data_IF_035514218612
#
_entry.id   IF_035514218612
#
_cell.length_a   1.000
_cell.length_b   1.000
_cell.length_c   1.000
_cell.angle_alpha   90.00
_cell.angle_beta   90.00
_cell.angle_gamma   90.00
#
_symmetry.space_group_name_H-M   'P 1'
#
loop_
_entity.id
_entity.type
_entity.pdbx_description
1 polymer ?
#
# COMPACT_ATOMS: atom_id res chain seq x y z
N UNK A 1 1.31 -19.96 -16.76
CA UNK A 1 0.32 -20.45 -16.47
C UNK A 1 -0.90 -19.86 -15.78
N UNK A 2 -1.85 -18.76 -17.01
CA UNK A 2 -3.01 -17.80 -16.37
C UNK A 2 -4.02 -18.37 -17.80
N UNK A 3 -4.19 -19.57 -17.55
CA UNK A 3 -5.90 -19.80 -18.78
C UNK A 3 -6.94 -19.50 -18.17
N UNK A 4 -7.98 -18.51 -18.12
CA UNK A 4 -9.13 -18.89 -18.51
C UNK A 4 -9.83 -19.18 -17.42
N UNK A 5 -10.84 -18.57 -16.47
CA UNK A 5 -12.05 -19.20 -16.04
C UNK A 5 -12.30 -20.33 -14.90
N UNK A 6 -11.25 -20.62 -14.55
CA UNK A 6 -10.84 -21.63 -13.56
C UNK A 6 -10.86 -21.32 -11.98
N UNK A 7 -12.01 -21.00 -11.32
CA UNK A 7 -11.94 -20.26 -10.16
C UNK A 7 -11.45 -20.90 -9.11
N UNK A 8 -10.82 -19.76 -7.82
CA UNK A 8 -9.93 -20.41 -6.85
C UNK A 8 -10.20 -21.89 -6.26
N UNK A 9 -11.20 -22.45 -6.42
CA UNK A 9 -11.69 -23.70 -6.13
C UNK A 9 -11.00 -24.94 -6.58
N UNK A 10 -9.94 -24.40 -7.51
CA UNK A 10 -9.54 -25.51 -8.46
C UNK A 10 -7.66 -25.31 -8.59
N UNK A 11 -7.21 -24.32 -7.84
CA UNK A 11 -5.89 -24.13 -7.04
C UNK A 11 -5.38 -25.54 -5.53
N UNK A 12 -5.78 -26.58 -6.27
CA UNK A 12 -5.36 -27.54 -5.06
C UNK A 12 -3.90 -27.67 -5.60
N UNK A 13 -3.50 -27.42 -4.28
CA UNK A 13 -2.00 -27.37 -4.39
C UNK A 13 -1.50 -28.52 -4.27
N UNK A 14 -0.56 -29.10 -5.36
CA UNK A 14 0.25 -30.53 -5.63
C UNK A 14 0.64 -30.90 -4.29
N UNK A 15 0.91 -32.06 -3.80
CA UNK A 15 1.88 -32.42 -3.07
C UNK A 15 3.12 -32.86 -3.23
N UNK A 16 3.23 -32.35 -4.11
CA UNK A 16 4.68 -32.40 -5.24
C UNK A 16 5.33 -30.60 -5.02
N UNK A 17 4.50 -29.95 -5.26
CA UNK A 17 4.81 -28.61 -5.12
C UNK A 17 5.24 -28.47 -4.02
N UNK A 18 6.52 -27.98 -3.92
CA UNK A 18 7.49 -27.22 -2.94
C UNK A 18 7.15 -26.01 -3.04
N UNK A 19 6.93 -25.35 -1.76
CA UNK A 19 6.68 -23.66 -1.60
C UNK A 19 7.80 -22.89 -2.33
N UNK A 20 7.96 -22.09 -3.67
CA UNK A 20 8.49 -21.74 -4.09
C UNK A 20 9.20 -20.58 -2.67
N UNK A 21 8.20 -20.27 -2.14
CA UNK A 21 8.87 -19.52 -0.84
C UNK A 21 8.63 -20.28 0.39
N UNK A 22 9.94 -19.63 1.60
CA UNK A 22 9.14 -20.34 2.76
C UNK A 22 7.65 -19.65 3.52
N UNK A 23 6.91 -20.28 3.78
CA UNK A 23 5.64 -19.61 4.84
C UNK A 23 6.75 -18.31 5.50
N UNK A 24 5.78 -17.62 5.82
CA UNK A 24 6.14 -16.54 6.45
C UNK A 24 4.94 -16.66 7.97
N UNK A 25 5.73 -16.18 8.91
CA UNK A 25 5.74 -16.50 10.27
C UNK A 25 4.86 -15.38 10.90
N UNK A 26 4.47 -15.36 12.59
CA UNK A 26 4.37 -13.57 13.25
C UNK A 26 5.45 -13.50 13.86
N UNK A 27 6.54 -14.42 13.67
CA UNK A 27 7.90 -14.23 14.25
C UNK A 27 9.04 -13.40 13.06
N UNK A 28 8.48 -13.94 11.88
CA UNK A 28 9.12 -13.09 10.97
C UNK A 28 8.42 -11.60 10.95
N UNK A 29 7.64 -11.31 11.25
CA UNK A 29 6.32 -9.99 11.13
C UNK A 29 7.22 -8.93 11.92
N UNK A 30 7.10 -9.82 13.55
CA UNK A 30 7.32 -8.81 14.58
C UNK A 30 8.51 -9.11 15.05
N UNK A 31 9.67 -8.26 15.24
CA UNK A 31 10.59 -8.07 15.82
C UNK A 31 10.51 -7.43 17.22
N UNK A 32 11.18 -7.84 18.22
CA UNK A 32 11.20 -6.62 19.29
C UNK A 32 12.22 -5.66 19.10
N UNK A 33 11.32 -4.46 19.67
CA UNK A 33 11.98 -3.33 19.68
C UNK A 33 13.40 -3.11 20.91
N UNK A 34 14.37 -4.10 21.05
CA UNK A 34 15.25 -4.35 21.85
C UNK A 34 15.70 -2.26 22.36
N UNK A 35 15.75 -1.51 21.63
CA UNK A 35 16.34 -0.38 21.81
C UNK A 35 15.54 0.94 22.42
N UNK A 36 14.19 0.20 22.56
CA UNK A 36 13.35 1.13 23.73
C UNK A 36 13.57 1.27 24.96
N UNK A 37 14.29 1.55 25.57
CA UNK A 37 15.11 1.19 27.49
C UNK A 37 13.80 0.39 28.13
N UNK A 38 12.08 0.44 27.67
CA UNK A 38 11.34 -0.16 28.31
C UNK A 38 10.74 -1.68 28.35
N UNK A 39 11.33 -1.89 26.20
CA UNK A 39 10.85 -3.31 26.17
C UNK A 39 11.93 -4.70 26.49
N UNK A 40 13.08 -4.46 27.32
CA UNK A 40 13.90 -5.46 27.55
C UNK A 40 13.11 -5.55 28.99
N UNK A 41 12.23 -5.71 29.73
CA UNK A 41 12.06 -5.20 31.45
C UNK A 41 10.45 -6.40 30.77
N UNK A 42 9.57 -6.59 29.69
CA UNK A 42 8.39 -6.85 29.80
C UNK A 42 8.73 -8.38 29.13
N UNK A 43 9.39 -9.06 28.87
CA UNK A 43 10.25 -10.08 28.11
C UNK A 43 9.23 -11.57 28.79
N UNK A 44 8.79 -11.40 30.04
CA UNK A 44 8.41 -13.10 30.92
C UNK A 44 7.12 -13.03 30.28
N UNK A 45 6.30 -12.20 29.79
CA UNK A 45 5.07 -12.26 30.13
C UNK A 45 4.15 -12.22 28.78
N UNK A 46 4.64 -12.08 27.59
CA UNK A 46 3.94 -11.91 26.62
C UNK A 46 4.16 -13.89 26.02
N UNK A 47 4.99 -14.28 25.68
CA UNK A 47 5.48 -15.63 25.38
C UNK A 47 4.46 -16.64 25.81
N UNK A 48 3.81 -16.77 26.77
CA UNK A 48 3.35 -17.33 28.27
C UNK A 48 1.83 -17.67 27.79
N UNK A 49 1.08 -16.72 27.13
CA UNK A 49 -0.12 -16.82 26.65
C UNK A 49 -0.30 -16.84 25.35
N UNK A 50 -1.00 -18.16 25.27
CA UNK A 50 -1.98 -18.68 23.83
C UNK A 50 -2.44 -17.16 23.68
N UNK A 51 -2.15 -16.67 22.13
CA UNK A 51 -2.81 -15.44 21.81
C UNK A 51 -3.87 -16.29 21.02
N UNK A 52 -5.31 -15.90 21.62
CA UNK A 52 -6.63 -16.51 21.46
C UNK A 52 -7.24 -15.65 20.08
N UNK A 53 -7.91 -16.20 19.81
CA UNK A 53 -8.16 -17.00 17.81
C UNK A 53 -8.88 -15.62 17.76
N UNK A 54 -9.09 -13.96 18.22
CA UNK A 54 -10.26 -13.42 18.13
C UNK A 54 -9.59 -11.73 17.95
N UNK A 55 -8.89 -11.33 18.33
CA UNK A 55 -8.39 -10.03 18.78
C UNK A 55 -7.07 -9.94 18.32
N UNK A 56 -6.12 -9.89 16.75
CA UNK A 56 -5.39 -9.92 16.88
C UNK A 56 -4.39 -8.26 16.81
N UNK A 57 -5.36 -7.63 15.87
CA UNK A 57 -5.37 -6.18 16.06
C UNK A 57 -5.43 -5.33 17.70
N UNK A 58 -6.92 -5.41 18.05
CA UNK A 58 -6.75 -4.94 19.31
C UNK A 58 -6.34 -5.10 20.26
N UNK A 59 -5.38 -6.25 20.43
CA UNK A 59 -4.44 -6.47 21.69
C UNK A 59 -3.18 -5.62 20.95
N UNK A 60 -2.72 -5.81 19.54
CA UNK A 60 -1.84 -5.24 19.50
C UNK A 60 -1.73 -3.70 19.21
N UNK A 61 -2.62 -2.74 18.94
CA UNK A 61 -3.52 -1.46 19.58
C UNK A 61 -2.99 -0.99 20.70
N UNK A 62 -4.02 -2.01 21.30
CA UNK A 62 -3.97 -1.70 23.33
C UNK A 62 -2.47 -1.70 23.93
N UNK A 63 -1.10 -2.50 23.31
CA UNK A 63 -0.50 -2.44 23.56
C UNK A 63 0.65 -1.33 22.90
N UNK A 64 0.74 -0.99 21.32
CA UNK A 64 1.08 -0.01 20.83
C UNK A 64 1.02 1.12 21.54
N UNK A 65 -0.69 1.56 22.00
CA UNK A 65 -0.63 2.72 22.56
C UNK A 65 -0.14 2.76 23.55
N UNK A 66 0.00 2.11 24.59
CA UNK A 66 0.76 2.20 26.12
C UNK A 66 2.84 2.66 26.23
N UNK A 67 3.20 1.83 24.80
CA UNK A 67 4.27 2.37 24.90
C UNK A 67 4.88 2.62 23.14
N UNK A 68 5.61 3.37 22.99
CA UNK A 68 5.86 3.78 21.57
C UNK A 68 7.10 2.49 20.38
N UNK A 69 6.57 1.91 19.51
CA UNK A 69 7.16 1.27 18.67
C UNK A 69 7.61 -0.27 19.67
N UNK A 70 6.94 -0.79 20.46
CA UNK A 70 7.51 -2.55 21.08
C UNK A 70 8.10 -2.94 20.03
N UNK A 71 7.42 -3.18 18.52
CA UNK A 71 7.76 -3.83 17.32
C UNK A 71 8.74 -2.73 16.47
N UNK A 72 9.25 -3.92 15.60
CA UNK A 72 9.89 -3.03 14.42
C UNK A 72 9.88 -4.35 13.36
N UNK A 73 10.34 -3.74 12.16
CA UNK A 73 10.18 -4.85 11.01
C UNK A 73 11.44 -5.01 10.85
N UNK A 74 12.30 -5.55 11.83
CA UNK A 74 13.62 -5.81 10.88
C UNK A 74 13.57 -7.23 10.77
N UNK A 75 12.58 -8.01 11.35
CA UNK A 75 12.39 -9.64 10.95
C UNK A 75 11.72 -9.14 9.78
N UNK A 76 11.39 -8.59 8.99
CA UNK A 76 10.59 -8.81 7.97
C UNK A 76 11.61 -8.06 6.97
N UNK A 77 12.77 -7.56 7.16
CA UNK A 77 13.91 -7.22 6.51
C UNK A 77 14.42 -8.30 6.12
N UNK A 78 14.89 -8.98 7.34
CA UNK A 78 15.48 -10.17 7.12
C UNK A 78 14.66 -11.52 6.28
N UNK A 79 13.60 -11.98 6.83
CA UNK A 79 12.79 -12.53 5.71
C UNK A 79 12.69 -12.52 4.33
N UNK A 80 12.64 -11.17 3.86
CA UNK A 80 13.14 -10.90 2.17
C UNK A 80 14.25 -11.21 2.17
N UNK A 81 15.58 -10.90 2.90
CA UNK A 81 16.61 -10.91 2.33
C UNK A 81 17.05 -12.32 2.31
N UNK A 82 16.84 -13.20 2.97
CA UNK A 82 17.16 -14.42 3.20
C UNK A 82 16.21 -15.87 2.36
N UNK A 83 14.80 -15.02 2.03
CA UNK A 83 13.71 -16.19 1.71
C UNK A 83 13.19 -15.70 0.96
N UNK A 84 12.98 -14.31 0.09
CA UNK A 84 12.29 -13.92 -0.64
C UNK A 84 13.00 -13.48 -1.97
N UNK A 85 13.90 -12.58 -1.57
CA UNK A 85 14.81 -11.98 -2.92
C UNK A 85 16.15 -11.94 -2.69
N UNK A 86 17.08 -13.18 -2.39
CA UNK A 86 18.54 -12.84 -1.66
C UNK A 86 19.39 -11.50 -2.18
N UNK A 87 19.19 -11.99 -3.64
CA UNK A 87 19.73 -10.90 -5.02
C UNK A 87 20.02 -9.14 -3.78
N UNK A 88 18.76 -9.30 -3.48
CA UNK A 88 18.15 -7.69 -2.48
C UNK A 88 19.02 -6.53 -3.07
N UNK A 89 18.79 -6.34 -4.41
CA UNK A 89 19.17 -5.42 -5.52
C UNK A 89 18.24 -5.06 -6.53
N UNK A 90 17.83 -3.66 -6.34
CA UNK A 90 16.57 -3.01 -7.55
C UNK A 90 16.64 -3.44 -9.07
N UNK A 91 17.92 -3.50 -9.44
CA UNK A 91 18.91 -3.72 -10.55
C UNK A 91 18.47 -5.23 -10.68
N UNK A 92 17.89 -6.34 -10.37
CA UNK A 92 18.40 -7.52 -10.93
C UNK A 92 16.90 -8.12 -10.80
N UNK A 93 15.37 -7.32 -10.17
CA UNK A 93 14.54 -7.88 -10.34
C UNK A 93 14.00 -7.74 -12.19
N UNK A 94 13.60 -8.61 -12.50
CA UNK A 94 13.05 -8.63 -13.69
C UNK A 94 11.75 -7.72 -14.48
N UNK A 95 11.41 -7.15 -13.41
CA UNK A 95 10.48 -6.14 -13.52
C UNK A 95 11.11 -5.49 -12.60
N UNK A 96 10.79 -3.48 -12.66
CA UNK A 96 11.00 -2.73 -12.31
C UNK A 96 9.99 -2.35 -10.85
N UNK A 97 10.81 -2.15 -9.62
CA UNK A 97 10.38 -2.51 -8.44
C UNK A 97 10.48 -0.74 -7.90
N UNK A 98 9.15 -0.14 -7.34
CA UNK A 98 9.62 1.38 -6.60
C UNK A 98 9.13 0.69 -5.30
N UNK A 99 9.48 1.26 -4.08
CA UNK A 99 8.71 1.66 -3.19
C UNK A 99 8.99 2.50 -2.50
N UNK A 100 7.80 3.09 -1.96
CA UNK A 100 7.44 4.28 -1.19
C UNK A 100 7.24 4.16 0.52
N UNK A 101 7.95 5.51 0.94
CA UNK A 101 8.14 5.73 1.96
C UNK A 101 7.94 7.13 2.88
N UNK A 102 8.05 7.31 3.72
CA UNK A 102 8.11 8.56 4.30
C UNK A 102 9.60 8.93 5.37
N UNK A 103 9.65 9.92 4.93
CA UNK A 103 10.36 10.42 5.86
C UNK A 103 10.19 10.40 7.52
N UNK A 104 10.60 10.56 8.61
CA UNK A 104 10.01 10.46 9.86
C UNK A 104 10.04 12.08 10.29
N UNK A 105 11.19 12.31 10.12
CA UNK A 105 11.70 13.71 10.90
C UNK A 105 11.49 15.50 9.69
N UNK A 106 10.71 14.75 8.76
CA UNK A 106 10.25 15.63 7.52
C UNK A 106 9.46 15.10 6.94
N UNK A 107 8.45 15.77 6.18
CA UNK A 107 7.19 15.09 5.46
C UNK A 107 7.54 15.03 3.66
N UNK A 108 8.66 14.52 3.64
CA UNK A 108 9.31 14.13 1.85
C UNK A 108 8.84 12.45 2.24
N UNK A 109 8.55 12.68 0.82
CA UNK A 109 8.44 10.95 0.01
C UNK A 109 9.16 10.74 -0.04
N UNK A 110 9.60 9.35 -0.06
CA UNK A 110 10.98 8.72 -0.31
C UNK A 110 10.84 7.60 -1.68
N UNK A 111 10.74 7.58 -2.70
CA UNK A 111 10.93 6.45 -3.39
C UNK A 111 11.58 5.68 -3.68
N UNK A 112 12.30 4.78 -3.44
CA UNK A 112 13.58 3.39 -3.62
C UNK A 112 12.95 2.89 -4.56
N UNK A 113 14.22 2.49 -5.77
CA UNK A 113 13.75 1.86 -7.09
C UNK A 113 15.13 1.59 -7.38
N UNK A 114 15.63 1.16 -9.01
CA UNK A 114 17.02 1.16 -9.55
C UNK A 114 16.76 2.67 -10.57
N UNK A 115 17.10 3.19 -9.19
CA UNK A 115 17.54 5.09 -10.23
C UNK A 115 19.04 4.79 -10.10
N UNK A 116 19.40 5.32 -11.14
CA UNK A 116 20.93 6.35 -11.38
C UNK A 116 21.60 6.52 -10.01
N UNK A 117 20.87 7.81 -9.53
CA UNK A 117 21.58 8.21 -8.57
C UNK A 117 20.20 8.41 -7.56
N UNK A 118 20.71 8.95 -6.83
CA UNK A 118 19.71 9.95 -5.76
C UNK A 118 19.44 11.19 -5.93
N UNK A 119 17.89 11.43 -5.91
CA UNK A 119 17.39 13.29 -6.55
C UNK A 119 16.31 13.51 -5.40
N UNK A 120 16.57 14.73 -5.22
CA UNK A 120 16.14 15.52 -4.67
C UNK A 120 15.07 16.43 -5.47
N UNK A 121 14.19 15.96 -5.09
CA UNK A 121 12.74 17.15 -5.50
C UNK A 121 12.16 18.32 -4.05
N UNK A 122 10.99 19.06 -4.53
CA UNK A 122 10.65 19.80 -3.57
C UNK A 122 9.89 19.04 -1.96
N UNK A 123 9.14 18.13 -2.80
CA UNK A 123 8.69 16.89 -1.78
C UNK A 123 8.52 15.48 -1.79
N UNK A 124 9.30 15.01 -3.08
CA UNK A 124 9.54 13.50 -3.12
C UNK A 124 11.24 13.38 -3.33
N UNK A 125 11.84 12.67 -3.05
CA UNK A 125 13.23 12.13 -3.03
C UNK A 125 13.09 10.90 -3.84
N UNK A 126 14.08 10.59 -5.09
CA UNK A 126 14.15 9.01 -5.72
C UNK A 126 15.59 9.00 -5.02
N UNK A 127 15.51 7.68 -4.95
CA UNK A 127 16.97 7.23 -3.62
C UNK A 127 17.06 5.89 -3.89
N UNK A 128 18.22 5.23 -4.28
CA UNK A 128 18.93 4.10 -4.55
C UNK A 128 20.01 3.56 -3.54
N UNK A 129 20.09 3.94 -2.37
CA UNK A 129 20.93 3.62 -1.49
C UNK A 129 20.52 2.21 -1.00
N UNK A 130 19.56 2.49 -0.74
CA UNK A 130 18.32 1.40 0.34
C UNK A 130 18.44 0.04 -0.64
N UNK A 131 18.77 -0.86 -0.02
CA UNK A 131 18.22 -2.55 -0.49
C UNK A 131 17.29 -2.78 -0.67
N UNK A 132 16.43 -3.87 -1.74
CA UNK A 132 14.99 -3.99 -1.53
C UNK A 132 14.48 -4.29 0.13
N UNK A 133 15.03 -4.98 0.00
CA UNK A 133 14.82 -5.69 2.02
C UNK A 133 14.94 -4.65 3.15
N UNK A 134 15.42 -3.36 2.74
CA UNK A 134 15.32 -2.42 4.24
C UNK A 134 14.28 -1.57 3.46
N UNK A 135 14.05 -1.43 1.66
CA UNK A 135 12.97 -0.52 1.82
C UNK A 135 11.55 -1.23 1.96
N UNK A 136 11.12 -2.51 1.70
CA UNK A 136 10.19 -2.83 1.79
C UNK A 136 10.33 -2.89 3.55
N UNK A 137 11.12 -3.45 4.27
CA UNK A 137 10.81 -3.05 6.17
C UNK A 137 10.53 -1.46 6.25
N UNK A 138 10.68 -0.47 5.66
CA UNK A 138 10.61 0.80 6.24
C UNK A 138 9.29 1.14 5.30
N UNK A 139 8.87 0.35 4.51
CA UNK A 139 7.71 0.92 3.56
C UNK A 139 6.23 -0.20 4.51
N UNK A 140 6.70 -0.96 5.63
CA UNK A 140 5.98 -1.62 5.99
C UNK A 140 5.71 -0.95 7.47
N UNK A 141 6.59 -0.45 7.56
CA UNK A 141 6.94 0.19 9.58
C UNK A 141 5.40 1.17 9.77
N UNK A 142 4.20 0.81 9.41
CA UNK A 142 3.11 1.19 10.13
C UNK A 142 2.97 2.11 11.47
N UNK A 143 3.09 2.92 11.74
CA UNK A 143 2.53 3.69 12.97
C UNK A 143 1.28 3.32 13.26
N UNK A 144 0.41 3.18 14.64
CA UNK A 144 1.48 2.98 15.37
C UNK A 144 2.18 1.51 15.80
N UNK A 145 1.94 0.16 14.87
CA UNK A 145 2.65 -1.30 15.27
C UNK A 145 3.89 -1.19 14.92
N UNK A 146 5.14 -0.61 14.42
CA UNK A 146 5.88 -0.61 14.50
C UNK A 146 6.73 0.53 14.48
N UNK A 147 7.80 0.72 15.18
CA UNK A 147 8.89 1.93 15.16
C UNK A 147 9.07 2.07 13.66
N UNK A 148 9.68 3.02 13.39
CA UNK A 148 10.15 3.77 12.31
C UNK A 148 11.27 3.07 11.63
N UNK A 149 11.80 3.09 10.34
CA UNK A 149 13.20 2.04 10.85
C UNK A 149 14.29 2.55 10.09
N UNK A 150 15.32 2.85 10.34
CA UNK A 150 16.29 2.74 9.81
C UNK A 150 17.04 2.74 8.48
N UNK A 151 17.31 3.21 7.68
CA UNK A 151 17.99 2.97 6.43
C UNK A 151 19.27 4.57 6.47
N UNK A 152 20.72 3.58 6.26
CA UNK A 152 21.86 4.50 5.82
C UNK A 152 21.81 4.88 4.61
N UNK A 153 21.78 6.17 4.54
CA UNK A 153 21.99 7.00 3.18
C UNK A 153 23.70 6.93 2.85
N UNK A 154 23.83 7.83 1.53
CA UNK A 154 25.01 7.54 0.50
C UNK A 154 26.12 8.22 1.90
N UNK A 155 25.70 8.73 2.89
CA UNK A 155 27.29 9.32 3.47
C UNK A 155 27.15 9.16 4.48
N UNK A 156 26.89 7.87 4.75
CA UNK A 156 26.90 6.70 5.66
C UNK A 156 25.54 7.23 7.29
N UNK A 157 25.04 8.56 6.92
CA UNK A 157 23.65 8.99 7.91
C UNK A 157 22.88 7.89 8.24
N UNK A 158 22.25 7.46 9.26
CA UNK A 158 21.09 7.04 9.27
C UNK A 158 19.99 7.86 9.17
N UNK A 159 18.68 7.52 8.87
CA UNK A 159 17.89 8.30 8.68
C UNK A 159 16.64 7.46 8.59
N UNK A 160 15.45 7.42 9.60
CA UNK A 160 14.06 6.86 10.06
C UNK A 160 13.07 7.24 9.15
N UNK A 161 12.90 5.87 8.08
CA UNK A 161 11.10 5.76 7.58
C UNK A 161 9.97 5.39 8.24
N UNK A 162 8.96 5.70 7.51
CA UNK A 162 8.23 5.17 7.72
C UNK A 162 7.03 4.59 6.52
N UNK A 163 5.42 4.00 6.40
CA UNK A 163 4.81 3.93 5.85
C UNK A 163 4.66 4.74 4.84
N UNK A 164 4.55 4.33 3.94
CA UNK A 164 4.17 5.70 2.74
C UNK A 164 2.81 5.63 1.82
N UNK A 165 1.91 4.89 2.90
CA UNK A 165 0.60 5.34 2.39
C UNK A 165 -0.14 6.44 3.40
N UNK A 166 0.36 6.89 4.46
CA UNK A 166 -0.10 7.77 5.31
C UNK A 166 -0.02 9.13 4.59
N UNK A 167 1.01 9.11 3.53
CA UNK A 167 1.82 10.65 3.12
C UNK A 167 0.69 10.88 1.66
N UNK A 168 0.58 9.71 1.04
CA UNK A 168 -0.19 9.45 -0.51
C UNK A 168 -0.15 8.14 -0.76
N UNK A 169 -1.35 8.15 -0.72
CA UNK A 169 -2.43 6.78 -0.65
C UNK A 169 -2.14 6.49 -1.78
N UNK A 170 -2.12 5.07 -2.56
CA UNK A 170 -2.01 4.64 -3.54
C UNK A 170 -0.39 4.90 -4.18
N UNK A 171 0.12 5.98 -4.42
CA UNK A 171 1.13 6.14 -4.98
C UNK A 171 1.34 6.06 -7.06
N UNK A 172 -0.16 6.45 -7.30
CA UNK A 172 0.18 5.96 -8.64
C UNK A 172 0.57 6.96 -9.96
N UNK A 173 1.17 8.33 -9.15
CA UNK A 173 1.98 8.85 -10.19
C UNK A 173 3.50 8.15 -9.97
N UNK A 174 3.91 7.18 -9.42
CA UNK A 174 5.56 6.62 -9.88
C UNK A 174 5.18 5.53 -10.92
N UNK A 175 4.28 4.94 -11.16
CA UNK A 175 4.04 4.67 -12.31
C UNK A 175 3.95 5.37 -13.89
N UNK A 176 3.08 6.49 -13.22
CA UNK A 176 2.81 7.16 -14.25
C UNK A 176 4.32 7.65 -15.07
N UNK A 177 4.89 8.53 -13.78
CA UNK A 177 6.26 8.84 -14.09
C UNK A 177 7.43 8.06 -14.68
N UNK A 178 7.32 6.50 -14.15
CA UNK A 178 8.22 5.77 -15.15
C UNK A 178 7.76 5.56 -16.03
N UNK A 179 6.90 6.33 -17.05
CA UNK A 179 6.46 5.81 -18.65
C UNK A 179 5.01 4.98 -18.49
N UNK A 180 4.46 4.70 -17.51
CA UNK A 180 3.38 3.89 -17.79
C UNK A 180 2.53 4.87 -18.78
N UNK A 181 1.42 3.64 -19.57
CA UNK A 181 0.58 4.11 -20.36
C UNK A 181 -0.68 3.93 -19.94
N UNK A 182 -1.06 2.76 -19.13
CA UNK A 182 -1.69 2.02 -17.88
C UNK A 182 -1.38 1.89 -16.50
N UNK A 183 -2.25 2.61 -15.70
CA UNK A 183 -1.67 2.31 -14.11
C UNK A 183 -2.94 1.41 -13.52
N UNK A 184 -2.60 0.53 -12.89
CA UNK A 184 -3.95 -0.62 -12.58
C UNK A 184 -3.18 -0.60 -10.74
N UNK A 185 -3.89 -0.09 -10.02
CA UNK A 185 -4.01 0.43 -8.73
C UNK A 185 -4.79 -0.26 -7.92
N UNK A 186 -4.52 -1.16 -6.74
CA UNK A 186 -5.17 -2.04 -6.00
C UNK A 186 -5.62 -1.45 -4.44
N UNK A 187 -6.44 -1.77 -3.84
CA UNK A 187 -6.03 -1.30 -2.90
C UNK A 187 -7.36 -2.26 -1.73
N UNK A 188 -7.22 -2.31 -0.69
CA UNK A 188 -7.98 -3.21 0.41
C UNK A 188 -9.13 -2.44 1.38
N UNK A 189 -9.17 -1.16 1.19
CA UNK A 189 -9.37 -0.57 2.24
C UNK A 189 -11.30 -0.03 1.81
N UNK A 190 -12.08 -0.22 2.53
CA UNK A 190 -13.27 -0.45 2.36
C UNK A 190 -14.08 -0.03 3.73
N UNK A 191 -14.67 1.37 4.13
CA UNK A 191 -15.51 1.76 5.04
C UNK A 191 -16.46 0.39 5.35
N UNK A 192 -16.97 0.04 6.31
CA UNK A 192 -17.75 -0.74 6.28
C UNK A 192 -19.63 0.34 6.45
N UNK A 193 -20.29 -0.09 5.48
CA UNK A 193 -21.75 0.70 5.71
C UNK A 193 -22.80 -0.47 5.82
N UNK A 194 -23.50 0.12 6.26
CA UNK A 194 -24.60 -0.39 7.63
C UNK A 194 -25.19 -1.41 6.87
N UNK A 195 -25.27 -2.86 7.48
CA UNK A 195 -25.56 -3.77 7.15
C UNK A 195 -26.50 -4.52 7.97
N UNK A 196 -27.42 -5.39 8.29
CA UNK A 196 -28.74 -5.82 8.80
C UNK A 196 -27.64 -6.92 9.57
N UNK A 197 -26.73 -7.92 8.86
CA UNK A 197 -26.24 -8.86 9.09
C UNK A 197 -25.07 -8.48 10.61
N UNK A 198 -24.63 -6.81 10.34
CA UNK A 198 -23.38 -6.84 11.18
C UNK A 198 -24.02 -5.97 12.11
N UNK A 199 -25.17 -5.11 11.94
CA UNK A 199 -25.14 -3.82 12.58
C UNK A 199 -24.93 -2.71 12.61
N UNK A 200 -24.64 -1.70 14.03
CA UNK A 200 -23.89 -1.07 14.29
C UNK A 200 -22.60 -0.86 14.70
N UNK A 201 -21.83 -0.26 13.68
CA UNK A 201 -20.39 -0.59 14.50
C UNK A 201 -20.35 0.01 15.83
N UNK A 202 -21.16 0.65 16.27
CA UNK A 202 -21.15 1.00 18.24
C UNK A 202 -21.30 -0.04 19.09
N UNK A 203 -21.77 -1.23 18.74
CA UNK A 203 -21.55 -2.07 19.40
C UNK A 203 -20.54 -2.87 19.07
N UNK A 204 -19.50 -2.76 18.21
CA UNK A 204 -18.75 -3.41 18.29
C UNK A 204 -16.64 -2.87 19.47
N UNK A 205 -17.21 -1.54 20.16
CA UNK A 205 -16.66 -0.74 20.72
C UNK A 205 -15.63 -0.02 20.07
N UNK A 206 -14.57 0.42 20.25
CA UNK A 206 -13.88 1.83 19.81
C UNK A 206 -13.32 1.32 19.14
N UNK A 207 -12.16 0.47 19.22
CA UNK A 207 -11.61 0.16 17.77
C UNK A 207 -11.85 -0.36 16.46
N UNK A 208 -12.97 -0.80 16.83
CA UNK A 208 -14.13 -0.44 15.61
C UNK A 208 -14.24 0.41 14.91
N UNK A 209 -14.77 1.42 15.97
CA UNK A 209 -15.04 2.62 15.39
C UNK A 209 -13.96 3.78 15.13
N UNK A 210 -12.68 3.66 15.49
CA UNK A 210 -11.46 4.22 15.15
C UNK A 210 -11.03 3.65 13.78
N UNK A 211 -10.78 2.26 13.50
CA UNK A 211 -10.83 1.68 12.19
C UNK A 211 -11.19 2.20 11.27
N UNK A 212 -12.58 2.26 11.41
CA UNK A 212 -13.55 3.02 10.66
C UNK A 212 -13.63 4.32 10.11
N UNK A 213 -13.43 5.09 11.25
CA UNK A 213 -12.70 7.01 10.81
C UNK A 213 -11.57 6.56 10.51
N UNK A 214 -10.44 5.91 10.54
CA UNK A 214 -9.36 6.01 9.26
C UNK A 214 -9.37 5.24 8.47
N UNK A 215 -10.45 4.09 7.76
CA UNK A 215 -10.59 3.86 6.73
C UNK A 215 -11.44 5.21 5.65
N UNK A 216 -12.49 5.93 6.27
CA UNK A 216 -13.16 6.79 6.16
C UNK A 216 -12.15 7.93 5.33
N UNK A 217 -11.00 8.32 6.33
CA UNK A 217 -9.97 9.40 6.01
C UNK A 217 -9.49 8.79 4.74
N UNK A 218 -8.97 7.39 4.56
CA UNK A 218 -7.79 7.44 3.56
C UNK A 218 -8.84 6.89 1.94
N UNK A 219 -10.09 6.41 2.29
CA UNK A 219 -11.26 6.76 0.97
C UNK A 219 -11.32 8.34 0.32
N UNK A 220 -12.26 8.78 1.48
CA UNK A 220 -11.62 10.68 1.09
C UNK A 220 -10.64 10.62 0.46
N UNK A 221 -9.39 10.60 0.59
CA UNK A 221 -8.03 10.92 0.18
C UNK A 221 -7.78 10.20 -1.48
N UNK A 222 -8.23 8.92 -1.98
CA UNK A 222 -8.49 8.36 -3.02
C UNK A 222 -9.33 8.56 -3.56
N UNK A 223 -10.45 9.15 -3.26
CA UNK A 223 -11.52 9.50 -4.16
C UNK A 223 -11.43 10.63 -4.32
N UNK A 224 -10.72 11.84 -3.85
CA UNK A 224 -10.61 13.35 -4.18
C UNK A 224 -9.60 13.04 -5.32
N UNK A 225 -8.69 12.30 -5.25
CA UNK A 225 -7.23 12.38 -5.77
C UNK A 225 -8.19 11.86 -7.32
N UNK A 226 -9.13 10.92 -7.28
CA UNK A 226 -9.45 10.59 -8.54
C UNK A 226 -10.69 11.65 -9.30
N UNK A 227 -11.51 11.99 -8.44
CA UNK A 227 -12.20 13.39 -8.58
C UNK A 227 -11.57 14.20 -9.57
N UNK A 228 -10.10 14.72 -8.26
CA UNK A 228 -9.60 16.15 -8.94
C UNK A 228 -8.76 15.37 -10.05
N UNK A 229 -8.17 14.06 -11.19
CA UNK A 229 -7.79 13.85 -12.01
C UNK A 229 -8.92 13.90 -12.93
N UNK A 230 -10.51 13.63 -12.78
CA UNK A 230 -11.85 13.42 -13.75
C UNK A 230 -12.20 15.23 -14.33
N UNK A 231 -11.88 15.84 -12.72
CA UNK A 231 -12.42 17.34 -12.71
C UNK A 231 -11.54 18.15 -14.06
N UNK A 232 -9.71 17.90 -13.84
CA UNK A 232 -8.57 18.26 -14.72
C UNK A 232 -9.54 17.72 -16.38
N UNK A 233 -9.51 16.74 -16.16
CA UNK A 233 -9.57 16.05 -17.38
C UNK A 233 -10.85 16.56 -18.12
N UNK A 234 -11.85 17.11 -17.52
CA UNK A 234 -13.31 17.06 -17.97
C UNK A 234 -13.21 18.60 -18.21
N UNK A 235 -12.28 19.71 -17.34
CA UNK A 235 -11.62 21.08 -18.11
C UNK A 235 -11.28 21.05 -19.49
N UNK A 236 -10.07 20.85 -19.29
CA UNK A 236 -9.17 19.94 -20.76
C UNK A 236 -10.12 19.95 -22.18
N UNK A 237 -11.10 19.17 -21.86
CA UNK A 237 -12.13 19.20 -22.78
C UNK A 237 -12.80 19.66 -23.56
N UNK A 238 -13.27 20.14 -22.43
CA UNK A 238 -14.52 21.97 -22.42
C UNK A 238 -13.93 22.57 -22.78
N UNK A 239 -12.91 23.55 -22.48
CA UNK A 239 -11.66 24.52 -23.27
C UNK A 239 -11.62 23.94 -24.65
N UNK A 240 -11.01 22.29 -24.87
CA UNK A 240 -10.83 22.23 -26.26
C UNK A 240 -12.08 22.02 -27.22
N UNK A 241 -13.23 21.85 -26.31
CA UNK A 241 -14.44 21.57 -27.77
C UNK A 241 -14.90 23.12 -27.74
N UNK A 242 -14.91 24.16 -26.79
CA UNK A 242 -15.11 25.59 -27.12
C UNK A 242 -14.41 25.99 -28.33
N UNK A 243 -12.84 25.84 -28.57
CA UNK A 243 -12.01 26.48 -29.22
C UNK A 243 -12.40 25.59 -30.69
N UNK A 244 -12.09 24.61 -30.61
CA UNK A 244 -13.02 23.66 -32.04
C UNK A 244 -14.05 24.69 -32.45
N UNK A 245 -15.22 24.98 -31.25
CA UNK A 245 -16.62 25.30 -32.21
C UNK A 245 -15.98 27.23 -32.58
N UNK A 246 -15.69 27.81 -31.69
CA UNK A 246 -14.79 29.35 -32.50
C UNK A 246 -14.00 29.00 -33.73
N UNK A 247 -13.82 27.51 -34.24
CA UNK A 247 -12.57 27.28 -35.42
C UNK A 247 -11.42 28.15 -34.93
N UNK A 248 -11.05 28.55 -33.29
CA UNK A 248 -9.69 28.35 -33.52
C UNK A 248 -8.65 27.49 -33.86
N UNK A 249 -7.49 27.76 -34.51
CA UNK A 249 -6.25 26.92 -35.18
C UNK A 249 -6.35 26.20 -34.33
N UNK A 250 -5.68 24.51 -34.46
CA UNK A 250 -5.41 23.53 -33.25
C UNK A 250 -4.10 23.75 -32.97
N UNK A 251 -2.91 24.66 -33.58
CA UNK A 251 -2.08 24.74 -32.75
C UNK A 251 -1.91 25.69 -31.62
N UNK A 252 -2.84 26.57 -31.62
CA UNK A 252 -3.14 27.06 -30.10
C UNK A 252 -3.80 26.57 -29.28
N UNK A 253 -4.64 25.36 -29.72
CA UNK A 253 -5.37 24.25 -28.29
C UNK A 253 -4.25 23.37 -27.69
N UNK A 254 -3.49 22.80 -29.35
CA UNK A 254 -2.55 22.35 -28.57
C UNK A 254 -1.71 22.64 -27.55
N UNK A 255 -1.29 24.14 -27.72
CA UNK A 255 -0.65 24.79 -26.73
C UNK A 255 -0.94 25.04 -25.55
N UNK A 256 -2.49 25.85 -25.91
CA UNK A 256 -2.96 25.55 -24.57
C UNK A 256 -2.96 24.49 -23.43
N UNK A 257 -3.53 23.20 -24.07
CA UNK A 257 -3.41 21.89 -23.61
C UNK A 257 -1.99 21.76 -23.30
N UNK A 258 -1.06 22.07 -23.62
CA UNK A 258 0.74 21.93 -23.04
C UNK A 258 0.29 22.34 -21.80
N UNK A 259 -0.05 23.94 -21.54
CA UNK A 259 0.05 24.85 -20.66
C UNK A 259 -0.27 23.96 -19.52
N UNK A 260 -1.96 23.62 -19.69
CA UNK A 260 -3.09 23.29 -18.84
C UNK A 260 -2.64 21.77 -17.85
N UNK A 261 -1.88 20.78 -18.99
CA UNK A 261 -1.37 19.49 -18.51
C UNK A 261 -0.25 20.12 -17.96
N UNK A 262 1.07 20.39 -18.17
CA UNK A 262 1.94 20.75 -17.26
C UNK A 262 2.08 22.00 -15.96
N UNK A 263 0.82 22.49 -15.92
CA UNK A 263 0.65 23.19 -14.48
C UNK A 263 -0.29 22.69 -13.85
N UNK A 264 -1.33 21.43 -14.51
CA UNK A 264 -2.33 20.91 -13.06
C UNK A 264 -1.32 19.30 -12.78
N UNK A 265 -0.13 19.07 -13.43
CA UNK A 265 0.72 17.68 -13.57
C UNK A 265 -0.26 16.82 -14.00
N UNK A 266 -1.01 16.80 -14.97
CA UNK A 266 -1.95 15.76 -15.40
C UNK A 266 -1.52 15.19 -16.71
N UNK A 267 -1.72 14.43 -16.52
CA UNK A 267 -0.76 13.30 -17.84
C UNK A 267 -1.80 12.76 -18.56
N UNK A 268 -2.80 13.38 -19.67
CA UNK A 268 -3.74 12.41 -20.15
C UNK A 268 -3.68 11.20 -21.00
N UNK A 269 -2.01 11.20 -21.43
CA UNK A 269 -1.71 9.96 -22.02
C UNK A 269 -2.16 8.33 -20.66
N UNK A 270 -2.49 8.54 -19.67
CA UNK A 270 -2.26 8.09 -19.14
C UNK A 270 -3.41 6.91 -18.56
N UNK A 271 -4.14 5.77 -18.25
CA UNK A 271 -5.30 5.23 -17.97
C UNK A 271 -5.10 4.97 -16.76
N UNK A 272 -5.85 5.06 -16.07
CA UNK A 272 -6.38 4.55 -14.63
C UNK A 272 -7.53 3.48 -14.31
N UNK A 273 -6.97 2.06 -13.50
CA UNK A 273 -7.97 1.47 -13.17
C UNK A 273 -7.98 0.74 -11.72
N UNK A 274 -8.72 1.10 -11.10
CA UNK A 274 -8.86 1.07 -9.64
C UNK A 274 -9.46 0.03 -9.24
N UNK A 275 -8.77 -1.14 -8.39
CA UNK A 275 -9.39 -2.66 -7.94
C UNK A 275 -9.19 -2.56 -6.36
N UNK A 276 -10.70 -2.71 -5.67
CA UNK A 276 -11.01 -2.28 -4.91
C UNK A 276 -12.09 -3.38 -4.19
N UNK A 277 -12.42 -3.39 -2.69
CA UNK A 277 -13.36 -4.46 -2.60
C UNK A 277 -14.62 -3.25 -2.76
N UNK A 278 -15.97 -3.72 -2.70
CA UNK A 278 -17.36 -3.31 -2.84
C UNK A 278 -17.89 -2.76 -1.96
N UNK A 279 -18.96 -2.03 -1.36
CA UNK A 279 -19.74 -1.73 0.01
C UNK A 279 -20.51 -3.29 0.28
N UNK A 280 -20.48 -3.88 -0.94
CA UNK A 280 -21.36 -5.30 -0.21
C UNK A 280 -20.89 -6.13 0.40
N UNK A 281 -18.95 -6.07 0.13
CA UNK A 281 -17.91 -6.75 0.74
C UNK A 281 -17.75 -6.74 2.28
N UNK A 282 -19.06 -6.28 3.20
CA UNK A 282 -18.75 -5.82 4.23
C UNK A 282 -17.91 -6.67 4.99
N UNK A 283 -17.39 -7.77 5.08
CA UNK A 283 -16.79 -8.59 5.93
C UNK A 283 -15.51 -8.91 5.68
N UNK A 284 -15.15 -7.83 4.65
CA UNK A 284 -13.52 -7.07 4.52
C UNK A 284 -13.14 -6.33 5.72
N UNK A 285 -14.05 -5.42 6.01
CA UNK A 285 -13.85 -4.37 6.75
C UNK A 285 -13.34 -5.34 8.57
N UNK A 286 -14.49 -6.39 9.10
CA UNK A 286 -14.26 -7.31 9.98
C UNK A 286 -13.20 -8.39 9.75
N UNK A 287 -12.49 -8.68 8.52
CA UNK A 287 -11.16 -9.57 8.69
C UNK A 287 -10.03 -8.90 9.49
N UNK A 288 -9.28 -9.63 9.53
CA UNK A 288 -7.70 -9.28 11.08
C UNK A 288 -6.97 -9.43 9.55
N UNK A 289 -6.71 -7.94 9.37
CA UNK A 289 -5.73 -8.39 8.34
C UNK A 289 -4.21 -8.38 8.71
N UNK A 290 -3.95 -8.44 9.77
CA UNK A 290 -2.49 -8.80 10.29
C UNK A 290 -2.84 -10.71 10.97
N UNK A 291 -3.56 -11.28 10.47
CA UNK A 291 -3.94 -12.82 11.04
C UNK A 291 -3.38 -13.55 9.82
N UNK A 292 -2.72 -14.30 10.45
CA UNK A 292 -2.04 -15.63 9.39
C UNK A 292 -2.73 -17.00 9.23
N UNK A 293 -4.15 -16.90 9.87
CA UNK A 293 -5.06 -18.12 9.58
C UNK A 293 -5.50 -17.72 8.52
N UNK A 294 -5.26 -19.22 8.08
CA UNK A 294 -5.29 -19.48 6.35
C UNK A 294 -6.89 -19.91 6.36
N UNK A 295 -8.18 -19.52 7.00
CA UNK A 295 -9.14 -19.16 6.73
C UNK A 295 -9.82 -17.76 6.79
N UNK A 296 -9.26 -17.23 6.76
CA UNK A 296 -9.30 -16.08 7.40
C UNK A 296 -8.49 -14.69 5.94
N UNK A 297 -7.27 -15.71 5.84
CA UNK A 297 -6.20 -15.34 4.64
C UNK A 297 -7.16 -15.31 3.02
N UNK A 298 -7.65 -16.55 3.33
CA UNK A 298 -8.52 -17.32 1.89
C UNK A 298 -9.78 -16.85 1.88
N UNK A 299 -10.28 -15.63 2.95
CA UNK A 299 -11.53 -14.83 2.68
C UNK A 299 -10.87 -13.83 2.35
N UNK A 300 -10.12 -12.95 2.44
CA UNK A 300 -9.43 -11.64 2.26
C UNK A 300 -9.04 -12.00 0.46
N UNK A 301 -8.18 -13.48 0.17
CA UNK A 301 -7.68 -13.68 -1.02
C UNK A 301 -8.68 -13.56 -1.84
N UNK A 302 -10.41 -14.43 -1.89
CA UNK A 302 -11.42 -14.67 -2.57
C UNK A 302 -11.94 -13.41 -2.88
N UNK A 303 -11.66 -12.36 -1.84
CA UNK A 303 -12.86 -10.94 -2.16
C UNK A 303 -11.85 -10.04 -2.78
N UNK A 304 -10.59 -9.79 -2.62
CA UNK A 304 -9.98 -9.63 -3.64
C UNK A 304 -9.79 -10.11 -5.16
N UNK A 305 -10.10 -11.30 -5.19
CA UNK A 305 -9.90 -11.68 -6.94
C UNK A 305 -11.14 -11.50 -7.06
N UNK A 306 -12.22 -11.49 -6.35
CA UNK A 306 -13.75 -11.43 -7.41
C UNK A 306 -13.53 -9.84 -7.25
N UNK A 307 -13.39 -9.14 -6.81
CA UNK A 307 -13.29 -7.35 -7.25
C UNK A 307 -12.06 -7.51 -8.48
N UNK A 308 -11.05 -7.71 -8.77
CA UNK A 308 -10.55 -7.82 -9.35
C UNK A 308 -10.93 -8.34 -11.08
N UNK A 309 -11.55 -9.50 -10.74
CA UNK A 309 -11.95 -10.00 -12.00
C UNK A 309 -13.41 -9.36 -12.35
N UNK A 310 -14.22 -8.82 -11.48
CA UNK A 310 -15.56 -7.48 -11.36
C UNK A 310 -15.11 -6.38 -12.60
N UNK A 311 -13.61 -5.61 -12.18
CA UNK A 311 -13.05 -4.34 -12.36
C UNK A 311 -13.01 -4.96 -14.24
N UNK A 312 -11.62 -5.84 -13.69
CA UNK A 312 -11.30 -5.96 -15.22
C UNK A 312 -12.03 -6.79 -16.49
N UNK A 313 -13.32 -7.42 -16.27
CA UNK A 313 -14.42 -7.71 -17.15
C UNK A 313 -14.53 -6.54 -17.91
N UNK A 314 -14.67 -5.57 -17.15
CA UNK A 314 -15.06 -4.43 -18.49
C UNK A 314 -14.25 -3.63 -19.13
N UNK A 315 -12.93 -4.39 -19.38
CA UNK A 315 -12.13 -3.63 -20.25
C UNK A 315 -11.53 -4.67 -21.13
N UNK A 316 -11.90 -5.90 -21.08
CA UNK A 316 -11.78 -6.72 -21.95
C UNK A 316 -10.31 -7.26 -22.25
N UNK A 317 -9.48 -6.93 -20.90
CA UNK A 317 -8.13 -7.45 -20.57
C UNK A 317 -7.96 -9.04 -19.82
#
# INVERSE_FOLDING_TARGET
AFTQGQGIGTLTRSRTDRPYLKPISYRDIFALNIGAASAARLLPRMFRKRLSVSGGLEALLKEAFKINGVFNTSNIEKYIRQHVFPENDFTKLGAELYIVTTQLNHSRKVIFGPYPKTEKFKEVKRANYAKVSEAVAASAALPPFFAPYGIRNESGKEIYYFDGEIRDTLSTHVAAEAGADLVIASYSIQPYHYTKEMGSLHEYGMPAIFNQALYQVVQRKIESHIKHQQDVRAMIKAVQGYMREQKIAEEHIDKLTEILTTRTNFNPAVDYIYIHPRPQDYEFFFYDHFSLNARVLSGIVRTGFKSAMNTLRAYNI
#
